data_IF_179655836221
#
_entry.id   IF_179655836221
#
_cell.length_a   1.000
_cell.length_b   1.000
_cell.length_c   1.000
_cell.angle_alpha   90.00
_cell.angle_beta   90.00
_cell.angle_gamma   90.00
#
_symmetry.space_group_name_H-M   'P 1'
#
loop_
_entity.id
_entity.type
_entity.pdbx_description
1 polymer ?
#
# COMPACT_ATOMS: atom_id res chain seq x y z
N UNK A 1 7.25 -6.07 -26.14
CA UNK A 1 7.93 -5.98 -24.69
C UNK A 1 6.32 -6.57 -24.22
N UNK A 2 5.95 -7.42 -23.25
CA UNK A 2 4.97 -7.95 -22.35
C UNK A 2 4.71 -6.92 -21.43
N UNK A 3 3.57 -6.50 -20.74
CA UNK A 3 2.83 -5.33 -19.88
C UNK A 3 1.67 -5.99 -19.20
N UNK A 4 2.29 -6.22 -17.53
CA UNK A 4 1.23 -6.36 -16.71
C UNK A 4 0.90 -4.92 -16.02
N UNK A 5 -0.10 -4.47 -15.90
CA UNK A 5 -0.88 -3.62 -15.35
C UNK A 5 -1.56 -3.76 -13.81
N UNK A 6 -1.06 -3.13 -13.10
CA UNK A 6 -1.47 -3.45 -11.73
C UNK A 6 -2.48 -1.86 -11.00
N UNK A 7 -4.05 -1.76 -10.85
CA UNK A 7 -4.35 -0.58 -10.66
C UNK A 7 -5.31 -0.35 -9.28
N UNK A 8 -5.76 0.09 -8.70
CA UNK A 8 -6.87 0.41 -7.94
C UNK A 8 -8.23 1.56 -8.33
N UNK A 9 -8.04 1.90 -9.34
CA UNK A 9 -8.97 2.84 -10.15
C UNK A 9 -10.30 2.63 -10.51
N UNK A 10 -11.04 3.09 -10.13
CA UNK A 10 -12.19 2.48 -11.10
C UNK A 10 -12.27 2.53 -12.40
N UNK A 11 -12.38 1.16 -13.01
CA UNK A 11 -12.00 1.00 -14.46
C UNK A 11 -13.05 1.94 -15.34
N UNK A 12 -12.76 1.75 -16.14
CA UNK A 12 -12.88 2.41 -17.56
C UNK A 12 -13.79 1.38 -18.18
N UNK A 13 -14.38 1.21 -19.33
CA UNK A 13 -15.34 0.27 -19.88
C UNK A 13 -14.35 0.10 -21.11
N UNK A 14 -13.48 0.46 -21.69
CA UNK A 14 -12.09 -0.68 -21.92
C UNK A 14 -11.23 -0.39 -21.21
N UNK A 15 -10.60 -1.25 -21.17
CA UNK A 15 -8.95 -1.67 -20.44
C UNK A 15 -7.63 -1.49 -21.65
N UNK A 16 -6.47 -1.02 -21.06
CA UNK A 16 -5.48 -1.04 -22.12
C UNK A 16 -4.65 -2.38 -22.02
N UNK A 17 -4.63 -2.44 -23.41
CA UNK A 17 -4.01 -3.67 -23.99
C UNK A 17 -2.86 -4.30 -23.16
N UNK A 18 -3.21 -5.03 -22.22
CA UNK A 18 -1.80 -5.73 -21.80
C UNK A 18 -2.15 -7.42 -21.34
N UNK A 19 -1.02 -7.55 -21.07
CA UNK A 19 -1.03 -9.61 -20.51
C UNK A 19 -1.91 -9.71 -19.82
N UNK A 20 -1.38 -8.61 -18.76
CA UNK A 20 -3.02 -8.96 -17.60
C UNK A 20 -2.91 -7.52 -17.27
N UNK A 21 -4.23 -7.06 -16.57
CA UNK A 21 -4.86 -6.16 -15.79
C UNK A 21 -5.20 -6.44 -14.58
N UNK A 22 -4.82 -6.16 -13.53
CA UNK A 22 -5.45 -7.06 -12.26
C UNK A 22 -5.60 -5.35 -11.72
N UNK A 23 -7.06 -5.68 -11.20
CA UNK A 23 -7.91 -4.53 -10.55
C UNK A 23 -8.75 -4.30 -9.77
N UNK A 24 -8.71 -4.60 -8.65
CA UNK A 24 -10.23 -4.84 -8.06
C UNK A 24 -11.48 -4.53 -8.47
N UNK A 25 -11.87 -3.22 -9.68
CA UNK A 25 -12.75 -2.20 -9.13
C UNK A 25 -13.31 -3.27 -11.02
N UNK A 26 -12.64 -3.97 -11.89
CA UNK A 26 -12.81 -4.58 -13.04
C UNK A 26 -14.41 -4.99 -13.07
N UNK A 27 -15.05 -4.79 -14.38
CA UNK A 27 -16.48 -5.15 -14.12
C UNK A 27 -16.57 -6.18 -14.74
N UNK A 28 -16.02 -6.74 -15.26
CA UNK A 28 -15.77 -7.83 -15.98
C UNK A 28 -15.31 -8.89 -14.90
N UNK A 29 -14.54 -8.86 -13.74
CA UNK A 29 -14.45 -10.07 -12.90
C UNK A 29 -14.64 -9.14 -11.45
N UNK A 30 -16.09 -8.63 -11.33
CA UNK A 30 -16.07 -8.07 -9.99
C UNK A 30 -15.42 -9.43 -8.39
N UNK A 31 -14.86 -8.27 -8.05
CA UNK A 31 -14.71 -8.85 -7.18
C UNK A 31 -15.15 -8.34 -5.63
N UNK A 32 -15.45 -9.49 -4.49
CA UNK A 32 -16.06 -9.00 -3.41
C UNK A 32 -15.31 -7.84 -2.63
N UNK A 33 -15.72 -6.02 -2.85
CA UNK A 33 -15.40 -5.41 -2.23
C UNK A 33 -13.45 -5.31 -1.86
N UNK A 34 -12.72 -5.31 -2.25
CA UNK A 34 -11.19 -5.11 -1.98
C UNK A 34 -11.00 -2.96 -2.11
N UNK A 35 -10.83 -2.30 -1.54
CA UNK A 35 -10.89 -0.77 -1.20
C UNK A 35 -9.84 -1.26 -1.23
N UNK A 36 -8.33 -1.42 -1.87
CA UNK A 36 -7.16 -1.85 -1.93
C UNK A 36 -6.44 -0.60 -2.60
N UNK A 37 -5.55 0.01 -1.86
CA UNK A 37 -4.86 1.36 -2.11
C UNK A 37 -3.99 0.21 -3.36
N UNK A 38 -3.18 1.22 -4.52
CA UNK A 38 -2.38 0.47 -5.51
C UNK A 38 -1.29 -0.23 -4.80
N UNK A 39 -0.81 0.04 -3.32
CA UNK A 39 0.49 -0.70 -2.71
C UNK A 39 -0.45 -2.34 -2.46
N UNK A 40 -1.77 -1.86 -1.65
CA UNK A 40 -2.38 -3.38 -1.60
C UNK A 40 -2.57 -4.07 -2.54
N UNK A 41 -2.52 -3.72 -4.11
CA UNK A 41 -2.95 -4.64 -5.43
C UNK A 41 -1.69 -5.31 -5.56
N UNK A 42 -0.83 -4.57 -5.62
CA UNK A 42 0.73 -4.95 -6.41
C UNK A 42 1.21 -5.63 -4.82
N UNK A 43 0.81 -5.98 -3.29
CA UNK A 43 1.16 -6.96 -2.52
C UNK A 43 0.09 -8.28 -2.47
N UNK A 44 -0.65 -7.88 -3.35
CA UNK A 44 -1.68 -9.24 -3.72
C UNK A 44 -0.72 -10.02 -4.48
N UNK A 45 -0.49 -9.68 -5.56
CA UNK A 45 0.38 -9.63 -6.97
C UNK A 45 1.66 -10.51 -6.45
N UNK A 46 2.42 -9.68 -5.73
CA UNK A 46 3.84 -10.23 -4.60
C UNK A 46 3.18 -11.63 -3.74
N UNK A 47 2.22 -11.66 -3.30
CA UNK A 47 2.03 -12.66 -2.62
C UNK A 47 1.60 -13.86 -3.06
N UNK A 48 1.09 -13.72 -4.54
CA UNK A 48 0.34 -14.91 -5.47
C UNK A 48 1.57 -15.24 -6.15
N UNK A 49 3.29 -14.49 -6.76
CA UNK A 49 4.01 -14.84 -7.12
C UNK A 49 4.93 -15.63 -6.09
N UNK A 50 5.02 -14.99 -4.58
CA UNK A 50 5.99 -15.47 -3.87
C UNK A 50 5.58 -16.30 -2.59
N UNK A 51 4.47 -16.68 -2.51
CA UNK A 51 3.72 -17.72 -1.68
C UNK A 51 3.69 -17.41 -0.60
N UNK A 52 4.43 -17.03 0.72
CA UNK A 52 4.20 -16.90 1.80
C UNK A 52 4.19 -15.17 2.56
N UNK A 53 2.34 -15.08 2.21
CA UNK A 53 2.12 -14.02 2.69
C UNK A 53 2.13 -13.30 4.07
N UNK A 54 2.61 -14.26 4.88
CA UNK A 54 3.15 -13.60 6.58
C UNK A 54 4.24 -13.08 6.46
N UNK A 55 5.24 -13.58 5.36
CA UNK A 55 7.03 -13.43 5.09
C UNK A 55 6.61 -12.13 4.75
N UNK A 56 5.81 -11.61 3.48
CA UNK A 56 5.60 -10.70 2.59
C UNK A 56 5.29 -9.05 3.72
N UNK A 57 4.41 -10.09 4.23
CA UNK A 57 3.72 -8.57 5.31
C UNK A 57 4.38 -8.07 6.10
N UNK A 58 5.10 -9.04 6.64
CA UNK A 58 6.08 -8.69 7.56
C UNK A 58 7.77 -7.44 6.95
N UNK A 59 7.67 -8.09 5.61
CA UNK A 59 8.75 -7.22 5.50
C UNK A 59 8.48 -6.30 4.24
N UNK A 60 6.89 -6.05 3.67
CA UNK A 60 6.33 -4.71 3.34
C UNK A 60 5.53 -4.02 3.71
N UNK A 61 5.06 -4.59 4.90
CA UNK A 61 4.03 -3.77 5.92
C UNK A 61 4.29 -2.04 6.24
N UNK A 62 5.35 -1.63 6.05
CA UNK A 62 5.69 -0.35 6.22
C UNK A 62 5.17 0.72 5.16
N UNK A 63 5.36 -0.25 3.77
CA UNK A 63 5.21 0.09 2.49
C UNK A 63 3.41 0.14 2.48
N UNK A 64 2.97 -0.81 2.74
CA UNK A 64 1.63 -1.28 2.88
C UNK A 64 0.70 -0.05 3.65
N UNK A 65 1.18 0.72 5.04
CA UNK A 65 1.16 1.25 5.77
C UNK A 65 0.54 2.81 5.23
N UNK A 66 1.91 3.37 4.56
CA UNK A 66 2.17 4.39 3.71
C UNK A 66 1.47 4.52 3.17
N UNK A 67 1.14 3.87 1.78
CA UNK A 67 0.44 3.97 0.56
C UNK A 67 -1.12 3.83 0.86
N UNK A 68 -1.19 3.05 1.81
CA UNK A 68 -2.94 3.22 2.06
C UNK A 68 -3.20 4.43 2.77
N UNK A 69 -2.82 4.61 3.70
CA UNK A 69 -3.01 6.12 4.47
C UNK A 69 -2.90 6.96 3.51
N UNK A 70 -1.56 7.55 2.85
CA UNK A 70 -1.33 8.77 1.76
C UNK A 70 -2.76 8.98 0.96
N UNK A 71 -3.07 7.34 0.56
CA UNK A 71 -4.09 7.33 -0.69
C UNK A 71 -5.67 7.15 -0.23
N UNK A 72 -5.73 7.99 0.97
CA UNK A 72 -6.95 7.63 2.50
C UNK A 72 -8.48 6.67 1.99
N UNK A 73 -7.66 5.40 1.88
CA UNK A 73 -8.48 3.96 1.94
C UNK A 73 -9.14 3.73 3.19
N UNK A 74 -10.17 3.21 3.23
CA UNK A 74 -11.14 2.93 4.72
C UNK A 74 -9.97 1.84 5.29
N UNK A 75 -9.74 2.15 6.42
CA UNK A 75 -9.19 1.10 7.19
C UNK A 75 -9.95 0.16 8.02
N UNK A 76 -10.40 -0.60 6.79
CA UNK A 76 -11.40 -2.11 7.09
C UNK A 76 -10.77 -2.61 6.73
N UNK A 77 -11.13 -4.24 7.25
CA UNK A 77 -11.14 -5.81 6.79
C UNK A 77 -9.20 -5.62 6.44
N UNK A 78 -8.81 -6.20 5.53
CA UNK A 78 -7.32 -6.27 5.20
C UNK A 78 -6.60 -4.97 4.78
N UNK A 79 -6.98 -3.71 4.86
CA UNK A 79 -5.98 -2.57 5.09
C UNK A 79 -6.12 -2.30 6.44
N UNK A 80 -7.23 -2.10 7.48
CA UNK A 80 -6.36 -2.04 8.66
C UNK A 80 -5.77 -3.46 9.46
N UNK A 81 -5.37 -4.31 8.87
CA UNK A 81 -4.30 -5.21 9.52
C UNK A 81 -2.93 -5.07 8.78
N UNK A 82 -3.06 -4.32 7.30
CA UNK A 82 -1.74 -3.91 6.33
C UNK A 82 -1.40 -2.99 7.57
N UNK A 83 -2.21 -1.53 8.01
CA UNK A 83 -1.68 -0.58 8.43
C UNK A 83 -1.29 -1.02 10.08
N UNK A 84 -2.34 -1.88 10.87
CA UNK A 84 -1.82 -1.80 12.29
C UNK A 84 -0.31 -2.33 12.08
N UNK A 85 0.11 -3.21 11.03
CA UNK A 85 1.59 -4.10 11.21
C UNK A 85 2.40 -2.83 10.97
N UNK A 86 1.99 -2.07 9.89
CA UNK A 86 3.09 -1.03 9.22
C UNK A 86 3.39 0.18 10.21
N UNK A 87 2.51 0.69 11.30
CA UNK A 87 2.29 1.81 12.47
C UNK A 87 3.14 0.94 13.13
N UNK A 88 3.43 -0.69 13.81
CA UNK A 88 4.69 -0.86 14.69
C UNK A 88 5.60 -0.95 13.93
N UNK A 89 5.82 -1.43 12.26
CA UNK A 89 7.02 -1.20 11.85
C UNK A 89 7.96 -0.05 12.37
N UNK A 90 7.26 1.20 11.83
CA UNK A 90 7.37 2.66 11.60
C UNK A 90 7.62 3.17 12.96
N UNK A 91 7.78 2.42 13.85
CA UNK A 91 8.37 3.24 15.07
C UNK A 91 9.55 2.52 15.20
N UNK A 92 10.09 1.78 14.95
CA UNK A 92 11.51 1.38 14.34
C UNK A 92 11.94 1.01 12.65
N UNK A 93 11.74 2.24 12.07
CA UNK A 93 12.34 1.93 10.59
C UNK A 93 13.69 1.37 9.95
N UNK A 94 13.60 -0.08 9.68
CA UNK A 94 14.52 -0.55 8.82
C UNK A 94 15.06 -0.20 7.92
N UNK A 95 14.10 0.57 7.18
CA UNK A 95 14.51 0.93 6.09
C UNK A 95 15.23 2.86 6.08
N UNK A 96 16.48 2.32 5.45
CA UNK A 96 17.39 3.92 5.67
C UNK A 96 16.59 5.13 4.92
N UNK A 97 16.07 4.95 3.49
CA UNK A 97 14.98 5.77 3.48
C UNK A 97 14.03 6.37 4.44
N UNK A 98 12.73 5.31 4.64
CA UNK A 98 12.18 6.16 5.76
C UNK A 98 12.65 6.37 6.83
N UNK A 99 13.86 5.96 7.36
CA UNK A 99 14.47 6.77 8.88
C UNK A 99 14.84 8.13 8.28
N UNK A 100 15.30 8.42 7.52
CA UNK A 100 15.66 9.81 6.96
C UNK A 100 14.98 10.59 6.45
N UNK A 101 13.67 10.13 6.02
CA UNK A 101 12.42 11.04 5.64
C UNK A 101 11.38 11.29 7.20
N UNK A 102 11.67 10.56 8.07
CA UNK A 102 10.67 10.63 9.18
C UNK A 102 12.09 12.01 9.73
N UNK A 103 13.07 11.27 10.16
CA UNK A 103 14.22 12.35 11.06
C UNK A 103 14.08 13.89 9.94
N UNK A 104 14.05 14.16 8.76
CA UNK A 104 13.95 15.46 8.00
C UNK A 104 12.61 15.79 8.38
N UNK A 105 11.30 15.03 8.58
CA UNK A 105 10.01 15.32 8.85
C UNK A 105 9.93 15.54 10.76
N UNK A 106 10.89 15.99 11.31
CA UNK A 106 11.08 15.81 12.78
C UNK A 106 9.83 14.54 13.31
N UNK A 107 9.79 13.92 12.82
CA UNK A 107 9.07 12.37 13.21
C UNK A 107 10.25 11.54 14.19
N UNK A 108 9.91 11.88 16.07
CA UNK A 108 10.40 11.12 16.27
C UNK A 108 10.56 9.54 16.42
N UNK A 109 11.50 9.22 17.39
CA UNK A 109 11.29 7.66 18.28
C UNK A 109 9.85 7.72 18.77
N UNK A 110 8.72 7.19 18.82
CA UNK A 110 7.42 6.75 19.69
C UNK A 110 6.54 6.68 18.69
N UNK A 111 5.23 6.66 19.28
CA UNK A 111 4.20 5.92 18.71
C UNK A 111 3.82 6.81 17.21
N UNK A 112 3.80 5.95 16.14
CA UNK A 112 3.18 6.49 15.08
C UNK A 112 1.63 6.37 14.59
N UNK A 113 1.04 7.21 13.88
CA UNK A 113 0.01 7.31 13.92
C UNK A 113 -0.57 7.30 12.80
N UNK A 114 -1.96 6.82 11.89
CA UNK A 114 -2.01 6.89 10.46
C UNK A 114 -1.98 8.69 10.74
N UNK A 115 -2.37 9.53 11.05
CA UNK A 115 -2.02 10.92 11.43
C UNK A 115 -1.05 11.33 10.89
N UNK A 116 -0.07 10.59 11.91
CA UNK A 116 1.73 11.59 11.30
C UNK A 116 2.15 10.72 9.76
N UNK A 117 1.37 9.85 9.46
CA UNK A 117 2.04 9.11 8.17
C UNK A 117 1.00 10.05 7.02
N UNK A 118 -0.42 10.61 7.29
CA UNK A 118 -1.53 11.67 6.60
C UNK A 118 -1.02 13.01 5.90
N UNK A 119 -0.59 13.21 7.49
CA UNK A 119 -0.56 14.62 7.46
C UNK A 119 1.06 15.23 7.59
N UNK A 120 1.87 14.22 7.73
CA UNK A 120 3.50 14.76 7.66
C UNK A 120 4.37 13.97 7.27
N UNK A 121 4.05 13.04 6.84
CA UNK A 121 4.98 12.00 5.89
C UNK A 121 4.50 12.07 4.30
N UNK A 122 3.00 11.71 3.97
CA UNK A 122 2.51 11.70 2.73
C UNK A 122 2.40 12.79 1.92
N UNK A 123 2.22 14.26 2.10
CA UNK A 123 2.62 15.37 1.49
C UNK A 123 3.85 15.22 1.28
N UNK A 124 5.27 15.09 1.52
CA UNK A 124 6.52 15.06 1.18
C UNK A 124 7.14 13.58 0.36
N UNK A 125 6.14 12.90 0.34
CA UNK A 125 6.28 11.89 -0.52
C UNK A 125 5.69 11.84 -2.15
N UNK A 126 4.38 12.93 -2.04
CA UNK A 126 3.69 12.82 -2.89
C UNK A 126 4.32 14.94 -3.78
N UNK A 127 5.38 15.48 -3.11
CA UNK A 127 5.21 16.36 -3.40
C UNK A 127 5.70 16.67 -4.88
#
# INVERSE_FOLDING_TARGET
MELVITDHHECKSELPEAVAVVDPHRLDQPQPASELAGVGVAFKLACAIGGDTASLLREYCDFLCLGTVADVMPLTGENRTMVAEGLKSLENPKRVGLAALMAECGVGHGRITAGTIGYTLAPRINA
#
